data_IF_487080341585
#
_entry.id   IF_487080341585
#
_cell.length_a   1.000
_cell.length_b   1.000
_cell.length_c   1.000
_cell.angle_alpha   90.00
_cell.angle_beta   90.00
_cell.angle_gamma   90.00
#
_symmetry.space_group_name_H-M   'P 1'
#
loop_
_entity.id
_entity.type
_entity.pdbx_description
1 polymer ?
#
# COMPACT_ATOMS: atom_id res chain seq x y z
N UNK A 1 6.78 -9.93 15.99
CA UNK A 1 6.21 -8.55 15.58
C UNK A 1 5.30 -9.12 14.28
N UNK A 2 4.10 -8.46 14.45
CA UNK A 2 3.05 -9.04 13.29
C UNK A 2 3.17 -8.49 12.10
N UNK A 3 3.60 -8.76 11.18
CA UNK A 3 3.90 -8.68 9.60
C UNK A 3 2.66 -8.05 8.99
N UNK A 4 2.67 -6.84 9.08
CA UNK A 4 1.61 -5.51 8.18
C UNK A 4 1.83 -5.22 6.99
N UNK A 5 1.45 -5.58 5.93
CA UNK A 5 1.25 -4.94 4.81
C UNK A 5 0.18 -3.89 4.32
N UNK A 6 0.85 -2.93 3.86
CA UNK A 6 0.09 -1.74 3.41
C UNK A 6 0.07 -1.45 2.06
N UNK A 7 -0.88 -1.63 1.87
CA UNK A 7 -1.58 -1.65 0.05
C UNK A 7 -1.80 -0.06 -0.03
N UNK A 8 -1.71 0.40 -1.10
CA UNK A 8 -2.58 1.84 -1.54
C UNK A 8 -2.43 1.72 -3.30
N UNK A 9 -3.12 1.89 -3.92
CA UNK A 9 -3.56 2.43 -5.38
C UNK A 9 -2.69 3.50 -5.61
N UNK A 10 -2.32 4.23 -4.94
CA UNK A 10 -1.37 5.63 -5.39
C UNK A 10 -1.55 6.17 -6.08
N UNK A 11 -2.84 6.41 -6.89
CA UNK A 11 -2.94 7.15 -8.16
C UNK A 11 -3.53 8.33 -7.60
N UNK A 12 -4.31 8.95 -6.59
CA UNK A 12 -4.28 10.41 -5.72
C UNK A 12 -3.31 11.22 -6.09
N UNK A 13 -2.51 10.49 -5.27
CA UNK A 13 -1.26 11.51 -5.01
C UNK A 13 -0.26 11.57 -5.94
N UNK A 14 -0.56 10.56 -7.32
CA UNK A 14 0.17 10.83 -7.89
C UNK A 14 -0.30 12.00 -9.02
N UNK A 15 -1.72 12.46 -9.11
CA UNK A 15 -2.67 13.17 -9.84
C UNK A 15 -2.92 14.56 -9.65
N UNK A 16 -3.26 14.25 -8.53
CA UNK A 16 -4.08 15.49 -8.01
C UNK A 16 -2.94 16.31 -7.28
N UNK A 17 -2.25 17.43 -7.41
CA UNK A 17 -1.63 18.39 -6.71
C UNK A 17 -2.20 18.80 -4.92
N UNK A 18 -3.62 19.12 -4.73
CA UNK A 18 -3.93 18.96 -3.53
C UNK A 18 -4.04 17.39 -2.77
N UNK A 19 -3.84 16.61 -3.25
CA UNK A 19 -3.35 15.47 -2.78
C UNK A 19 -1.90 15.02 -2.10
N UNK A 20 -1.50 15.37 -3.87
CA UNK A 20 0.16 15.04 -3.76
C UNK A 20 0.80 16.22 -2.39
N UNK A 21 0.41 17.01 -2.12
CA UNK A 21 0.77 18.53 -1.46
C UNK A 21 0.48 17.57 0.62
N UNK A 22 -0.63 16.84 0.79
CA UNK A 22 -0.93 16.24 1.95
C UNK A 22 -0.24 15.02 1.71
N UNK A 23 -0.54 14.31 1.02
CA UNK A 23 0.29 13.03 0.70
C UNK A 23 1.66 12.88 -0.16
N UNK A 24 2.82 13.57 -0.06
CA UNK A 24 3.97 13.52 -1.19
C UNK A 24 4.61 12.38 -1.30
N UNK A 25 4.37 11.89 -0.21
CA UNK A 25 4.85 9.91 -0.55
C UNK A 25 3.96 8.93 -0.16
N UNK A 26 3.02 9.44 -0.59
CA UNK A 26 1.55 8.78 -0.53
C UNK A 26 0.97 8.20 0.60
N UNK A 27 -0.62 8.23 0.84
CA UNK A 27 -0.94 7.84 2.14
C UNK A 27 -0.04 6.41 2.96
N UNK A 28 -0.17 5.16 2.31
CA UNK A 28 0.79 4.06 2.45
C UNK A 28 1.94 4.22 3.46
N UNK A 29 2.80 5.29 2.86
CA UNK A 29 4.00 6.20 3.82
C UNK A 29 3.99 6.58 4.96
N UNK A 30 2.89 7.40 4.83
CA UNK A 30 1.91 8.00 6.59
C UNK A 30 1.69 6.65 7.36
N UNK A 31 0.73 5.74 6.96
CA UNK A 31 0.65 4.85 7.77
C UNK A 31 1.62 3.81 7.87
N UNK A 32 2.24 3.32 7.34
CA UNK A 32 3.55 2.56 7.12
C UNK A 32 4.63 3.07 8.69
N UNK A 33 4.68 4.41 8.68
CA UNK A 33 5.58 5.26 9.46
C UNK A 33 4.52 5.39 11.00
N UNK A 34 3.85 5.25 10.91
CA UNK A 34 2.88 5.10 12.15
C UNK A 34 2.90 4.19 12.99
N UNK A 35 2.66 2.63 11.92
CA UNK A 35 2.69 1.54 12.38
C UNK A 35 4.22 0.42 13.24
N UNK A 36 5.19 1.48 12.09
CA UNK A 36 6.70 0.85 13.12
C UNK A 36 6.62 1.32 14.02
N UNK A 37 6.42 2.51 14.16
CA UNK A 37 6.72 3.32 15.70
C UNK A 37 5.58 2.60 16.77
N UNK A 38 4.84 1.74 16.77
CA UNK A 38 4.00 0.90 17.33
C UNK A 38 4.47 -0.23 17.73
N UNK A 39 5.56 -0.83 17.04
CA UNK A 39 6.30 -1.52 16.81
C UNK A 39 5.81 -2.74 15.73
N UNK A 40 5.17 -2.18 14.68
CA UNK A 40 4.94 -3.50 14.03
C UNK A 40 5.98 -3.20 13.00
N UNK A 41 5.87 -4.75 11.97
CA UNK A 41 6.61 -5.15 11.17
C UNK A 41 6.29 -4.73 10.00
N UNK A 42 6.53 -3.82 9.02
CA UNK A 42 5.48 -2.95 8.02
C UNK A 42 6.38 -2.78 6.70
N UNK A 43 5.47 -3.30 5.41
CA UNK A 43 5.88 -3.53 4.25
C UNK A 43 4.87 -2.11 3.73
N UNK A 44 5.17 -1.85 2.51
CA UNK A 44 3.85 -1.22 1.30
C UNK A 44 3.97 -2.08 0.18
N UNK A 45 3.24 -1.39 -0.28
CA UNK A 45 2.62 -2.44 -1.68
C UNK A 45 2.05 -1.39 -2.38
N UNK A 46 1.96 -1.11 -4.11
CA UNK A 46 0.89 -0.28 -4.87
C UNK A 46 0.93 -0.75 -6.16
N UNK A 47 -0.01 -0.70 -6.36
CA UNK A 47 -0.50 -0.58 -7.70
C UNK A 47 -0.11 -1.14 -8.91
N UNK A 48 0.96 -0.43 -8.94
CA UNK A 48 2.19 -0.21 -10.51
C UNK A 48 3.06 -0.89 -9.70
N UNK A 49 3.41 -1.64 -9.18
CA UNK A 49 4.44 -2.41 -8.27
C UNK A 49 4.15 -3.77 -9.54
N UNK A 50 4.97 -5.07 -10.01
CA UNK A 50 4.48 -6.09 -10.30
C UNK A 50 4.08 -6.74 -8.90
N UNK A 51 2.79 -7.36 -9.91
CA UNK A 51 1.99 -8.17 -9.23
C UNK A 51 1.32 -7.26 -8.05
N UNK A 52 1.31 -5.90 -8.42
CA UNK A 52 0.44 -5.26 -7.34
C UNK A 52 1.34 -5.05 -5.97
N UNK A 53 2.85 -5.25 -6.07
CA UNK A 53 3.45 -5.55 -4.77
C UNK A 53 3.19 -6.78 -3.93
N UNK A 54 1.75 -7.64 -4.49
CA UNK A 54 1.56 -8.91 -3.55
C UNK A 54 1.76 -10.19 -4.19
N UNK A 55 3.00 -10.12 -4.16
CA UNK A 55 2.99 -11.48 -5.06
C UNK A 55 3.12 -12.97 -3.94
N UNK A 56 2.85 -14.40 -4.27
CA UNK A 56 2.67 -15.29 -3.42
C UNK A 56 3.56 -15.18 -2.09
N UNK A 57 5.12 -14.78 -2.06
CA UNK A 57 5.96 -14.75 -1.30
C UNK A 57 5.53 -13.73 -0.51
N UNK A 58 5.18 -12.20 -0.94
CA UNK A 58 4.77 -11.25 0.22
C UNK A 58 3.28 -11.48 1.05
N UNK A 59 2.81 -12.61 0.15
CA UNK A 59 1.26 -13.03 0.88
C UNK A 59 1.50 -13.24 2.26
N UNK A 60 2.17 -14.96 1.63
CA UNK A 60 2.56 -15.94 2.74
C UNK A 60 3.31 -15.18 4.05
N UNK A 61 4.15 -13.81 3.99
CA UNK A 61 4.85 -13.45 4.78
C UNK A 61 3.45 -12.23 5.78
N UNK A 62 2.56 -11.95 5.18
CA UNK A 62 1.84 -11.01 5.60
C UNK A 62 0.65 -11.54 6.33
N UNK A 63 0.52 -10.84 7.86
CA UNK A 63 -0.51 -11.32 8.92
C UNK A 63 -1.56 -10.47 8.53
N UNK A 64 -1.75 -9.10 8.15
CA UNK A 64 -2.19 -7.83 8.03
C UNK A 64 -2.40 -7.33 6.78
N UNK A 65 -3.36 -7.71 5.50
CA UNK A 65 -3.32 -6.49 4.61
C UNK A 65 -3.78 -5.56 5.06
N UNK A 66 -3.12 -4.48 5.13
CA UNK A 66 -4.33 -2.97 4.95
C UNK A 66 -4.36 -2.36 3.26
N UNK A 67 -5.83 -2.52 3.16
CA UNK A 67 -5.86 -1.83 1.38
C UNK A 67 -7.21 -0.67 1.30
N UNK A 68 -6.10 0.06 0.59
CA UNK A 68 -6.39 1.18 0.46
C UNK A 68 -7.04 1.23 -1.15
N UNK A 69 -8.26 1.90 -2.23
CA UNK A 69 -8.09 2.21 -3.16
C UNK A 69 -9.50 2.92 -3.63
N UNK A 70 -9.54 3.25 -4.21
CA UNK A 70 -10.60 4.05 -4.87
C UNK A 70 -10.95 4.30 -6.40
N UNK A 71 -10.06 5.02 -7.03
CA UNK A 71 -10.71 4.85 -9.26
C UNK A 71 -9.59 4.12 -9.75
N UNK A 72 -9.01 3.26 -9.56
CA UNK A 72 -8.49 2.29 -10.47
C UNK A 72 -8.69 1.11 -10.16
N UNK A 73 -9.88 0.35 -9.37
CA UNK A 73 -9.86 -0.64 -8.80
C UNK A 73 -10.09 -1.92 -9.86
N UNK A 74 -10.49 -1.43 -11.04
CA UNK A 74 -10.88 -2.39 -12.12
C UNK A 74 -9.03 -2.43 -12.71
N UNK A 75 -8.45 -2.25 -12.02
CA UNK A 75 -6.95 -2.59 -12.86
C UNK A 75 -6.32 -3.49 -11.90
N UNK A 76 -7.37 -3.85 -10.85
CA UNK A 76 -6.34 -4.91 -9.94
C UNK A 76 -6.56 -5.91 -10.57
N UNK A 77 -5.73 -7.17 -10.87
CA UNK A 77 -5.96 -8.15 -11.79
C UNK A 77 -6.09 -9.68 -10.49
N UNK A 78 -7.61 -10.24 -11.31
CA UNK A 78 -7.29 -11.21 -10.54
C UNK A 78 -7.08 -12.06 -10.20
N UNK A 79 -5.56 -12.35 -10.67
CA UNK A 79 -5.04 -13.13 -10.83
C UNK A 79 -3.66 -12.75 -10.03
N UNK A 80 -2.84 -12.67 -9.17
CA UNK A 80 -1.50 -11.96 -8.51
C UNK A 80 -0.83 -13.21 -8.11
#
# INVERSE_FOLDING_TARGET
MTQVTVWNEFRHERKNPVVTAIYPQGMHAVLATALREQGFTVRTATLDEPEHGLSEAVLSQTEVLVWWGHLAHHEVADAV
#
